data_IF_753547755149
#
_entry.id   IF_753547755149
#
_cell.length_a   1.000
_cell.length_b   1.000
_cell.length_c   1.000
_cell.angle_alpha   90.00
_cell.angle_beta   90.00
_cell.angle_gamma   90.00
#
_symmetry.space_group_name_H-M   'P 1'
#
loop_
_entity.id
_entity.type
_entity.pdbx_description
1 polymer ?
#
# COMPACT_ATOMS: atom_id res chain seq x y z
N UNK A 1 -10.76 -7.79 34.74
CA UNK A 1 -11.15 -8.69 33.45
C UNK A 1 -10.47 -10.21 33.64
N UNK A 2 -10.55 -10.74 33.63
CA UNK A 2 -9.65 -11.99 33.58
C UNK A 2 -9.73 -12.86 32.22
N UNK A 3 -8.79 -12.25 31.60
CA UNK A 3 -8.30 -12.46 31.12
C UNK A 3 -8.74 -14.71 30.91
N UNK A 4 -9.42 -15.30 29.76
CA UNK A 4 -9.44 -16.68 29.51
C UNK A 4 -8.00 -17.07 29.24
N UNK A 5 -7.76 -18.29 29.00
CA UNK A 5 -6.61 -18.99 28.11
C UNK A 5 -6.48 -18.68 26.69
N UNK A 6 -5.74 -18.52 25.92
CA UNK A 6 -5.25 -18.02 24.62
C UNK A 6 -5.69 -19.27 24.06
N UNK A 7 -6.33 -20.18 24.48
CA UNK A 7 -6.51 -21.86 23.09
C UNK A 7 -7.88 -21.80 23.55
N UNK A 8 -8.76 -20.61 23.08
CA UNK A 8 -10.36 -20.34 23.52
C UNK A 8 -11.02 -20.11 22.17
N UNK A 9 -12.11 -21.17 22.03
CA UNK A 9 -12.80 -20.62 20.52
C UNK A 9 -13.08 -19.03 20.90
N UNK A 10 -13.95 -18.66 19.87
CA UNK A 10 -14.00 -17.41 19.87
C UNK A 10 -15.86 -17.33 19.69
N UNK A 11 -15.90 -17.04 21.38
CA UNK A 11 -17.11 -16.74 21.86
C UNK A 11 -17.65 -15.53 22.92
N UNK A 12 -17.91 -14.66 22.51
CA UNK A 12 -18.25 -13.31 23.09
C UNK A 12 -19.79 -13.41 23.58
N UNK A 13 -20.04 -14.15 24.93
CA UNK A 13 -21.38 -14.63 25.60
C UNK A 13 -21.14 -14.76 27.08
N UNK A 14 -22.44 -14.29 27.65
CA UNK A 14 -21.94 -13.97 29.09
C UNK A 14 -22.42 -15.44 30.24
N UNK A 15 -22.06 -15.48 31.15
CA UNK A 15 -21.74 -16.93 31.77
C UNK A 15 -23.37 -17.70 31.80
N UNK A 16 -24.38 -16.61 31.55
CA UNK A 16 -25.62 -17.44 31.93
C UNK A 16 -25.93 -18.38 30.40
N UNK A 17 -25.16 -17.86 29.20
CA UNK A 17 -25.13 -18.16 27.76
C UNK A 17 -24.38 -19.58 27.71
N UNK A 18 -23.14 -19.45 28.08
CA UNK A 18 -21.98 -20.12 27.69
C UNK A 18 -21.99 -21.49 27.50
N UNK A 19 -23.34 -22.17 28.33
CA UNK A 19 -23.38 -23.77 28.44
C UNK A 19 -23.98 -24.00 27.07
N UNK A 20 -25.17 -23.36 26.55
CA UNK A 20 -25.71 -23.52 25.06
C UNK A 20 -25.23 -22.74 24.34
N UNK A 21 -23.92 -21.91 24.42
CA UNK A 21 -22.90 -21.72 23.28
C UNK A 21 -22.19 -22.69 22.95
N UNK A 22 -21.63 -23.51 23.88
CA UNK A 22 -20.67 -24.59 23.68
C UNK A 22 -21.43 -25.94 23.48
N UNK A 23 -22.55 -25.66 23.42
CA UNK A 23 -23.46 -26.52 22.99
C UNK A 23 -23.67 -26.64 21.40
N UNK A 24 -23.87 -25.33 21.08
CA UNK A 24 -24.46 -25.01 19.66
C UNK A 24 -22.90 -25.17 18.80
N UNK A 25 -21.95 -24.79 19.45
CA UNK A 25 -20.13 -24.80 18.90
C UNK A 25 -19.86 -26.41 18.62
N UNK A 26 -19.73 -27.42 19.77
CA UNK A 26 -20.16 -28.49 19.52
C UNK A 26 -20.74 -29.35 18.21
N UNK A 27 -22.27 -29.36 18.75
CA UNK A 27 -23.07 -29.90 17.58
C UNK A 27 -22.43 -29.13 16.03
N UNK A 28 -22.36 -27.88 16.30
CA UNK A 28 -22.05 -27.02 14.56
C UNK A 28 -20.95 -28.03 14.23
N UNK A 29 -19.66 -27.98 14.73
CA UNK A 29 -18.24 -28.36 14.42
C UNK A 29 -18.27 -30.10 14.45
N UNK A 30 -18.62 -30.99 15.11
CA UNK A 30 -19.06 -32.19 14.85
C UNK A 30 -19.49 -32.20 13.59
N UNK A 31 -20.55 -31.72 13.07
CA UNK A 31 -21.53 -32.09 12.05
C UNK A 31 -20.76 -31.31 10.74
N UNK A 32 -20.04 -29.78 10.44
CA UNK A 32 -19.16 -29.79 9.77
C UNK A 32 -17.42 -30.61 9.60
N UNK A 33 -17.25 -31.07 10.56
CA UNK A 33 -16.22 -31.97 10.63
C UNK A 33 -16.18 -33.43 9.67
N UNK A 34 -18.08 -33.59 9.83
CA UNK A 34 -18.15 -35.00 8.46
C UNK A 34 -18.83 -34.04 7.44
N UNK A 35 -18.22 -32.90 7.33
CA UNK A 35 -18.08 -32.42 5.58
C UNK A 35 -17.19 -32.15 5.52
N UNK A 36 -15.75 -32.19 5.90
CA UNK A 36 -14.63 -32.24 5.76
C UNK A 36 -14.23 -31.12 6.03
N UNK A 37 -14.52 -30.21 6.97
CA UNK A 37 -13.74 -28.99 7.81
C UNK A 37 -12.92 -29.19 9.01
N UNK A 38 -12.18 -28.78 8.89
CA UNK A 38 -10.99 -28.67 10.30
C UNK A 38 -10.98 -27.05 10.71
N UNK A 39 -10.52 -27.22 12.02
CA UNK A 39 -10.41 -25.83 13.23
C UNK A 39 -9.18 -26.09 13.43
N UNK A 40 -9.08 -24.49 13.85
CA UNK A 40 -7.88 -23.88 14.40
C UNK A 40 -8.20 -23.05 15.23
N UNK A 41 -7.93 -22.55 16.09
CA UNK A 41 -7.74 -21.75 17.09
C UNK A 41 -6.38 -20.65 17.59
N UNK A 42 -6.78 -19.78 16.69
CA UNK A 42 -5.47 -18.45 16.52
C UNK A 42 -5.58 -17.61 17.94
N UNK A 43 -4.53 -17.64 18.54
CA UNK A 43 -4.99 -17.79 20.39
C UNK A 43 -3.82 -16.04 20.34
N UNK A 44 -3.27 -15.76 18.87
CA UNK A 44 -2.83 -14.67 19.44
C UNK A 44 -3.75 -13.49 18.56
N UNK A 45 -4.50 -13.88 17.96
CA UNK A 45 -5.54 -13.13 17.38
C UNK A 45 -7.13 -13.33 17.70
N UNK A 46 -7.32 -14.32 18.60
CA UNK A 46 -8.66 -14.49 19.39
C UNK A 46 -9.97 -15.13 18.50
N UNK A 47 -9.05 -15.90 17.40
CA UNK A 47 -10.14 -15.96 16.22
C UNK A 47 -9.80 -17.70 16.19
N UNK A 48 -11.32 -18.01 15.82
CA UNK A 48 -11.53 -19.82 15.80
C UNK A 48 -11.30 -19.63 13.74
N UNK A 49 -10.78 -20.23 13.09
CA UNK A 49 -10.78 -20.52 11.74
C UNK A 49 -11.58 -21.77 11.36
N UNK A 50 -12.35 -21.86 10.00
CA UNK A 50 -12.48 -22.88 10.10
C UNK A 50 -11.92 -23.20 8.49
N UNK A 51 -11.60 -24.46 8.17
CA UNK A 51 -10.56 -24.45 7.02
C UNK A 51 -11.72 -25.73 6.11
N UNK A 52 -12.13 -25.51 5.15
CA UNK A 52 -12.47 -26.63 3.78
C UNK A 52 -11.34 -27.51 3.46
N UNK A 53 -11.34 -28.89 3.59
CA UNK A 53 -10.25 -29.63 3.31
C UNK A 53 -9.85 -29.81 1.68
N UNK A 54 -10.77 -29.61 1.56
CA UNK A 54 -10.73 -29.68 -0.20
C UNK A 54 -10.40 -28.81 -1.00
N UNK A 55 -10.20 -27.04 -0.65
CA UNK A 55 -9.98 -26.19 -1.21
C UNK A 55 -8.79 -25.49 -0.66
N UNK A 56 -8.35 -26.11 0.60
CA UNK A 56 -7.98 -24.77 1.61
C UNK A 56 -8.27 -24.00 2.17
N UNK A 57 -9.63 -23.10 1.63
CA UNK A 57 -10.06 -22.18 2.08
C UNK A 57 -10.21 -21.99 3.20
N UNK A 58 -9.88 -21.26 4.14
CA UNK A 58 -10.41 -20.65 5.63
C UNK A 58 -11.32 -19.33 5.62
N UNK A 59 -12.10 -19.49 6.67
CA UNK A 59 -12.91 -18.40 7.12
C UNK A 59 -12.54 -18.51 8.38
N UNK A 60 -13.36 -17.21 9.19
CA UNK A 60 -13.47 -17.03 10.38
C UNK A 60 -14.53 -17.37 11.35
N UNK A 61 -14.40 -18.03 12.25
CA UNK A 61 -15.80 -18.10 13.20
C UNK A 61 -16.31 -17.42 14.03
N UNK A 62 -17.07 -17.17 14.20
CA UNK A 62 -17.45 -16.46 16.01
C UNK A 62 -19.08 -16.90 16.44
N UNK A 63 -18.95 -17.03 18.06
CA UNK A 63 -20.70 -17.05 18.13
C UNK A 63 -20.51 -15.64 18.86
N UNK A 64 -21.72 -15.04 19.26
CA UNK A 64 -21.80 -13.89 19.83
C UNK A 64 -23.21 -14.17 20.60
N UNK A 65 -23.66 -13.03 21.75
CA UNK A 65 -24.20 -13.53 22.73
C UNK A 65 -24.90 -11.57 22.42
N UNK A 66 -26.17 -11.15 21.76
CA UNK A 66 -26.56 -10.15 21.35
C UNK A 66 -27.08 -9.41 22.69
N UNK A 67 -26.21 -8.49 23.36
CA UNK A 67 -26.04 -7.57 24.81
C UNK A 67 -27.04 -5.96 24.71
N UNK A 68 -28.23 -5.80 25.44
CA UNK A 68 -29.15 -4.89 24.94
C UNK A 68 -28.32 -3.67 25.75
N UNK A 69 -27.98 -2.96 24.88
CA UNK A 69 -27.62 -1.59 25.70
C UNK A 69 -28.56 -0.17 25.87
N UNK A 70 -28.35 0.24 27.27
CA UNK A 70 -29.46 1.10 27.98
C UNK A 70 -28.44 2.28 27.82
N UNK A 71 -29.00 3.18 28.12
CA UNK A 71 -28.23 4.69 28.57
C UNK A 71 -28.10 4.08 30.20
N UNK A 72 -26.99 4.37 30.68
CA UNK A 72 -26.53 4.02 32.04
C UNK A 72 -27.31 5.14 33.16
N UNK A 73 -28.24 4.62 34.48
CA UNK A 73 -28.76 5.33 35.18
C UNK A 73 -27.84 5.50 36.22
N UNK A 74 -27.10 6.86 36.78
CA UNK A 74 -26.60 7.24 37.63
C UNK A 74 -27.17 6.72 38.84
N UNK A 75 -26.39 5.63 39.89
CA UNK A 75 -26.33 5.24 41.03
C UNK A 75 -25.52 6.16 41.97
N UNK A 76 -26.27 6.32 42.86
CA UNK A 76 -26.17 6.97 43.95
C UNK A 76 -24.85 6.96 44.54
N UNK A 77 -23.95 6.31 44.56
CA UNK A 77 -22.42 6.28 44.82
C UNK A 77 -21.77 7.22 43.85
N UNK A 78 -22.23 7.03 42.35
CA UNK A 78 -21.58 7.63 41.37
C UNK A 78 -22.03 9.29 41.49
N UNK A 79 -22.86 9.68 42.43
CA UNK A 79 -23.83 10.93 42.37
C UNK A 79 -22.76 11.38 43.45
N UNK A 80 -22.74 10.83 44.92
CA UNK A 80 -21.95 11.21 45.51
C UNK A 80 -20.39 11.28 45.29
N UNK A 81 -19.64 10.24 43.86
CA UNK A 81 -18.54 10.76 43.65
C UNK A 81 -18.42 12.14 42.66
N UNK A 82 -19.30 12.20 42.30
CA UNK A 82 -19.13 13.56 41.13
C UNK A 82 -19.61 14.95 42.32
N UNK A 83 -20.31 14.63 42.90
CA UNK A 83 -20.64 15.67 44.13
C UNK A 83 -18.84 15.83 44.90
N UNK A 84 -18.29 14.72 45.37
CA UNK A 84 -16.96 14.76 45.79
C UNK A 84 -15.68 15.17 44.36
N UNK A 85 -15.95 15.28 43.26
CA UNK A 85 -14.92 15.55 42.53
C UNK A 85 -15.35 17.24 42.52
N UNK A 86 -16.80 17.50 41.90
CA UNK A 86 -17.23 19.56 41.79
C UNK A 86 -16.50 19.77 43.27
N UNK A 87 -16.63 19.33 44.08
CA UNK A 87 -16.31 20.11 45.78
C UNK A 87 -15.03 20.16 45.95
N UNK A 88 -14.19 19.49 45.65
CA UNK A 88 -12.56 19.47 45.66
C UNK A 88 -11.68 19.81 44.10
N UNK A 89 -12.44 19.58 43.26
CA UNK A 89 -11.58 19.74 41.87
C UNK A 89 -11.04 21.42 41.82
N UNK A 90 -11.66 22.34 42.92
CA UNK A 90 -11.24 23.82 42.73
C UNK A 90 -10.29 23.97 43.49
N UNK A 91 -9.76 22.84 44.12
CA UNK A 91 -8.12 23.04 44.83
C UNK A 91 -7.09 22.10 44.48
N UNK A 92 -7.56 21.15 43.87
CA UNK A 92 -6.59 19.94 43.65
C UNK A 92 -7.33 19.44 42.35
N UNK A 93 -5.83 20.03 41.41
CA UNK A 93 -6.46 19.97 40.30
C UNK A 93 -5.42 18.60 39.28
N UNK A 94 -5.06 17.65 40.47
CA UNK A 94 -5.15 16.45 39.82
C UNK A 94 -5.96 15.31 40.33
N UNK A 95 -7.27 15.52 40.79
CA UNK A 95 -7.73 15.08 41.00
C UNK A 95 -8.70 14.63 39.24
N UNK A 96 -8.99 13.27 39.02
CA UNK A 96 -9.70 12.53 38.00
C UNK A 96 -10.68 12.44 37.82
N UNK A 97 -12.01 12.98 36.90
CA UNK A 97 -13.06 12.87 36.79
C UNK A 97 -13.71 11.41 36.88
N UNK A 98 -14.72 11.04 38.02
CA UNK A 98 -14.89 9.27 38.29
C UNK A 98 -15.50 9.13 36.92
N UNK A 99 -15.21 7.60 37.03
CA UNK A 99 -15.00 6.89 35.48
C UNK A 99 -16.21 6.55 35.57
N UNK A 100 -17.45 7.11 35.11
CA UNK A 100 -19.33 6.87 35.22
C UNK A 100 -19.51 5.91 33.69
N UNK A 101 -20.03 4.81 33.57
CA UNK A 101 -20.60 4.25 32.17
C UNK A 101 -21.27 5.11 31.58
N UNK A 102 -21.30 5.43 30.35
CA UNK A 102 -22.19 5.78 29.54
C UNK A 102 -23.67 5.24 29.18
N UNK A 103 -23.12 3.66 29.59
CA UNK A 103 -24.06 2.37 29.01
C UNK A 103 -24.18 1.23 30.19
N UNK A 104 -25.53 0.85 30.48
CA UNK A 104 -25.60 -0.42 30.79
C UNK A 104 -25.59 -1.25 30.10
N UNK A 105 -25.24 -2.71 30.14
CA UNK A 105 -25.11 -3.95 29.22
C UNK A 105 -25.76 -5.29 29.86
N UNK A 106 -27.30 -5.61 29.24
CA UNK A 106 -28.18 -6.60 29.97
C UNK A 106 -28.08 -7.24 28.94
N UNK A 107 -27.85 -8.79 29.10
CA UNK A 107 -27.13 -9.73 28.72
C UNK A 107 -28.88 -10.33 27.88
N UNK A 108 -29.14 -10.64 26.62
CA UNK A 108 -30.83 -11.23 26.17
C UNK A 108 -30.46 -12.82 26.18
N UNK A 109 -29.77 -13.37 25.86
CA UNK A 109 -29.56 -14.83 25.56
C UNK A 109 -30.01 -15.12 24.25
N UNK A 110 -30.01 -13.62 23.34
CA UNK A 110 -29.96 -14.05 21.70
C UNK A 110 -28.56 -14.20 21.18
N UNK A 111 -28.39 -15.43 20.55
CA UNK A 111 -27.08 -15.70 20.27
C UNK A 111 -27.33 -15.73 18.12
N UNK A 112 -26.25 -15.45 18.42
CA UNK A 112 -25.54 -15.11 16.74
C UNK A 112 -24.39 -15.51 16.47
N UNK A 113 -23.82 -16.38 15.10
CA UNK A 113 -23.47 -17.20 14.82
C UNK A 113 -22.73 -16.33 13.67
N UNK A 114 -21.60 -16.24 13.13
CA UNK A 114 -21.00 -15.17 11.94
C UNK A 114 -19.64 -16.41 11.68
N UNK A 115 -20.03 -16.45 9.66
CA UNK A 115 -18.82 -16.99 9.21
C UNK A 115 -18.33 -16.18 8.18
N UNK A 116 -16.96 -15.89 7.99
CA UNK A 116 -15.92 -15.32 7.02
C UNK A 116 -15.97 -13.46 7.78
N UNK A 117 -15.52 -13.44 6.73
CA UNK A 117 -15.25 -11.76 6.98
C UNK A 117 -16.20 -10.57 5.82
N UNK A 118 -16.46 -9.68 6.16
CA UNK A 118 -16.76 -8.56 5.62
C UNK A 118 -16.05 -8.46 3.98
N UNK A 119 -16.34 -8.36 2.64
CA UNK A 119 -17.52 -8.09 2.88
C UNK A 119 -18.38 -9.54 2.35
N UNK A 120 -17.65 -10.73 2.37
CA UNK A 120 -18.33 -12.70 1.79
C UNK A 120 -18.38 -12.41 3.51
N UNK A 121 -19.41 -12.46 3.98
CA UNK A 121 -20.21 -13.00 5.43
C UNK A 121 -21.57 -13.61 5.59
N UNK A 122 -21.27 -14.90 6.35
CA UNK A 122 -23.02 -14.94 6.61
C UNK A 122 -22.56 -15.10 8.31
N UNK A 123 -24.19 -14.86 8.57
CA UNK A 123 -24.86 -14.55 9.75
C UNK A 123 -25.79 -15.20 10.35
N UNK A 124 -26.12 -15.82 11.30
CA UNK A 124 -26.99 -16.50 11.61
C UNK A 124 -27.65 -16.15 13.14
N UNK A 125 -28.97 -15.79 13.30
CA UNK A 125 -29.42 -15.00 14.63
C UNK A 125 -30.51 -15.68 15.21
N UNK A 126 -30.53 -15.91 16.42
CA UNK A 126 -31.76 -17.09 16.99
C UNK A 126 -33.07 -15.59 16.77
N UNK A 127 -34.46 -16.32 16.56
CA UNK A 127 -35.49 -15.22 16.66
C UNK A 127 -36.12 -15.82 17.18
N UNK A 128 -37.10 -14.64 17.64
CA UNK A 128 -38.48 -15.23 18.88
C UNK A 128 -39.10 -16.89 18.47
N UNK A 129 -39.30 -16.97 17.23
CA UNK A 129 -39.71 -18.05 16.65
C UNK A 129 -39.28 -19.21 16.92
N UNK A 130 -37.32 -19.11 16.50
CA UNK A 130 -36.69 -20.42 16.48
C UNK A 130 -35.37 -19.93 16.48
N UNK A 131 -34.86 -21.42 17.32
CA UNK A 131 -33.32 -20.91 18.02
C UNK A 131 -32.52 -21.71 17.20
N UNK A 132 -31.38 -21.18 17.23
CA UNK A 132 -29.88 -21.67 16.39
C UNK A 132 -30.02 -23.34 16.58
N UNK A 133 -30.08 -24.10 17.60
CA UNK A 133 -30.12 -25.15 17.85
C UNK A 133 -30.79 -25.91 16.98
N UNK A 134 -32.02 -25.71 16.82
CA UNK A 134 -33.33 -26.10 15.51
C UNK A 134 -32.72 -25.97 14.13
N UNK A 135 -31.50 -25.09 14.59
CA UNK A 135 -31.43 -24.64 12.36
C UNK A 135 -29.96 -24.98 12.14
N UNK A 136 -29.15 -25.75 12.82
CA UNK A 136 -27.77 -25.86 12.53
C UNK A 136 -27.98 -26.65 11.39
N UNK A 137 -28.45 -27.42 11.02
CA UNK A 137 -28.97 -28.38 9.01
C UNK A 137 -28.55 -26.91 8.40
N UNK A 138 -29.02 -25.82 8.55
CA UNK A 138 -29.22 -24.30 7.27
C UNK A 138 -27.94 -23.85 7.69
N UNK A 139 -28.35 -24.06 9.12
CA UNK A 139 -26.23 -23.07 9.16
C UNK A 139 -25.09 -24.03 8.41
N UNK A 140 -24.62 -25.00 8.51
CA UNK A 140 -24.12 -25.77 8.33
C UNK A 140 -24.05 -26.10 6.74
N UNK A 141 -25.26 -26.13 5.60
CA UNK A 141 -25.12 -25.87 4.73
C UNK A 141 -24.97 -24.41 3.90
N UNK A 142 -25.18 -23.15 4.50
CA UNK A 142 -25.01 -21.87 4.48
C UNK A 142 -23.48 -21.67 4.86
N UNK A 143 -22.69 -22.01 5.81
CA UNK A 143 -21.16 -22.49 5.49
C UNK A 143 -20.60 -23.23 4.66
N UNK A 144 -21.11 -24.11 4.00
CA UNK A 144 -20.35 -24.82 2.90
C UNK A 144 -20.55 -24.19 1.40
N UNK A 145 -21.71 -22.67 1.04
CA UNK A 145 -22.27 -22.42 0.13
C UNK A 145 -21.14 -21.47 0.54
N UNK A 146 -21.08 -20.99 1.60
CA UNK A 146 -19.52 -19.80 1.77
C UNK A 146 -18.45 -20.08 1.89
N UNK A 147 -17.83 -21.30 2.05
CA UNK A 147 -16.98 -21.82 1.51
C UNK A 147 -16.87 -21.67 -0.06
N UNK A 148 -17.49 -22.17 -0.45
CA UNK A 148 -17.42 -22.32 -2.41
C UNK A 148 -17.32 -20.96 -2.86
N UNK A 149 -18.27 -20.00 -2.22
CA UNK A 149 -18.06 -18.81 -2.89
C UNK A 149 -17.30 -17.80 -2.36
N UNK A 150 -16.31 -18.33 -1.43
CA UNK A 150 -14.78 -17.82 -1.01
C UNK A 150 -13.54 -18.31 -1.82
N UNK A 151 -13.70 -19.56 -2.20
CA UNK A 151 -13.16 -19.71 -3.25
C UNK A 151 -12.66 -19.61 -4.29
N UNK A 152 -14.20 -19.43 -5.26
CA UNK A 152 -14.43 -18.92 -6.17
C UNK A 152 -13.59 -17.25 -6.44
N UNK A 153 -14.27 -16.41 -5.39
CA UNK A 153 -13.25 -15.36 -5.46
C UNK A 153 -12.29 -15.36 -5.48
N UNK A 154 -11.52 -16.48 -4.02
CA UNK A 154 -10.04 -16.28 -4.22
C UNK A 154 -9.84 -16.33 -5.64
N UNK A 155 -10.00 -17.41 -6.44
CA UNK A 155 -9.48 -18.42 -7.75
C UNK A 155 -9.70 -16.36 -8.54
N UNK A 156 -10.84 -16.22 -9.12
CA UNK A 156 -10.92 -14.96 -9.67
C UNK A 156 -10.26 -14.11 -9.38
N UNK A 157 -9.81 -13.29 -7.92
CA UNK A 157 -8.98 -12.42 -7.65
C UNK A 157 -7.14 -12.98 -7.91
N UNK A 158 -6.97 -14.07 -8.05
CA UNK A 158 -5.70 -14.47 -8.05
C UNK A 158 -5.43 -14.43 -9.85
N UNK A 159 -6.33 -14.38 -10.48
CA UNK A 159 -6.20 -14.29 -12.10
C UNK A 159 -6.00 -13.26 -12.35
N UNK A 160 -7.19 -12.29 -12.36
CA UNK A 160 -6.76 -10.88 -11.88
C UNK A 160 -5.94 -10.06 -12.05
N UNK A 161 -5.01 -10.31 -10.50
CA UNK A 161 -3.46 -10.26 -9.87
C UNK A 161 -2.75 -10.67 -11.26
N UNK A 162 -2.57 -11.55 -11.24
CA UNK A 162 -1.90 -12.09 -12.74
C UNK A 162 -1.95 -11.78 -13.76
N UNK A 163 -3.35 -11.56 -14.31
CA UNK A 163 -3.14 -10.77 -15.73
C UNK A 163 -3.34 -9.10 -15.37
N UNK A 164 -3.40 -8.46 -14.10
CA UNK A 164 -2.56 -7.44 -14.32
C UNK A 164 -1.74 -6.93 -14.15
N UNK A 165 -0.72 -7.86 -13.00
CA UNK A 165 0.71 -7.74 -13.42
C UNK A 165 1.76 -8.15 -14.37
N UNK A 166 1.12 -9.17 -15.44
CA UNK A 166 1.62 -8.97 -16.91
C UNK A 166 1.21 -7.76 -17.66
N UNK A 167 -0.21 -7.32 -17.31
CA UNK A 167 -0.39 -6.11 -18.27
C UNK A 167 0.57 -4.89 -18.09
N UNK A 168 0.80 -4.71 -16.63
CA UNK A 168 1.54 -3.84 -16.05
C UNK A 168 3.25 -3.86 -16.88
N UNK A 169 3.37 -5.48 -16.39
CA UNK A 169 5.36 -5.41 -17.42
C UNK A 169 5.19 -5.48 -18.43
N UNK A 170 3.89 -5.39 -19.30
CA UNK A 170 4.17 -5.52 -21.04
C UNK A 170 4.02 -4.13 -20.69
N UNK A 171 3.38 -3.14 -20.42
CA UNK A 171 2.86 -1.80 -20.48
C UNK A 171 4.44 -0.93 -20.03
N UNK A 172 5.45 -1.54 -19.27
CA UNK A 172 6.53 -0.85 -18.23
C UNK A 172 7.59 -1.21 -19.80
N UNK A 173 7.43 -2.49 -20.31
CA UNK A 173 8.79 -2.97 -21.43
C UNK A 173 8.48 -2.20 -22.84
N UNK A 174 6.77 -2.01 -23.16
CA UNK A 174 6.98 -1.14 -24.35
C UNK A 174 7.22 0.43 -24.11
N UNK A 175 6.87 0.98 -23.00
CA UNK A 175 7.53 2.38 -22.57
C UNK A 175 8.55 2.71 -22.49
N UNK A 176 9.48 1.79 -21.73
CA UNK A 176 10.67 1.72 -21.83
C UNK A 176 11.43 1.43 -23.26
N UNK A 177 11.00 0.75 -24.14
CA UNK A 177 11.50 0.45 -25.25
C UNK A 177 11.03 1.79 -26.20
N UNK A 178 10.18 2.38 -26.17
CA UNK A 178 9.85 3.60 -26.63
C UNK A 178 10.44 5.08 -26.12
N UNK A 179 10.51 5.12 -25.11
CA UNK A 179 11.95 6.30 -24.37
C UNK A 179 13.17 6.00 -25.22
N UNK A 180 13.83 5.14 -24.72
CA UNK A 180 14.81 4.36 -25.05
C UNK A 180 14.57 4.71 -26.68
N UNK A 181 14.30 4.51 -27.78
CA UNK A 181 14.14 4.65 -29.39
C UNK A 181 13.87 6.31 -29.08
N UNK A 182 13.15 7.03 -28.75
CA UNK A 182 13.24 8.61 -28.57
C UNK A 182 14.58 9.41 -28.47
N UNK A 183 14.81 8.66 -26.99
CA UNK A 183 16.39 9.61 -26.80
C UNK A 183 16.98 8.94 -27.75
N UNK A 184 17.66 8.42 -28.44
CA UNK A 184 18.60 7.13 -29.72
C UNK A 184 18.30 8.07 -30.63
N UNK A 185 16.74 8.05 -30.83
CA UNK A 185 16.43 8.92 -32.23
C UNK A 185 16.93 10.63 -31.91
N UNK A 186 16.97 11.28 -31.00
CA UNK A 186 17.70 12.69 -30.43
C UNK A 186 18.54 12.59 -30.78
N UNK A 187 19.46 11.59 -29.74
CA UNK A 187 21.19 11.87 -30.08
C UNK A 187 21.92 11.43 -31.73
N UNK A 188 20.83 10.95 -32.03
CA UNK A 188 20.66 11.16 -33.49
C UNK A 188 20.88 12.19 -33.87
N UNK A 189 19.57 12.78 -34.54
CA UNK A 189 19.29 14.05 -34.86
C UNK A 189 20.58 15.09 -34.07
N UNK A 190 20.58 15.03 -32.68
CA UNK A 190 21.81 16.02 -32.31
C UNK A 190 23.38 15.56 -33.24
N UNK A 191 23.61 14.61 -33.69
CA UNK A 191 25.06 14.15 -34.00
C UNK A 191 24.81 14.44 -35.55
N UNK A 192 23.52 14.16 -36.37
CA UNK A 192 23.50 15.01 -37.67
C UNK A 192 23.68 16.36 -37.96
N UNK A 193 22.91 16.82 -37.06
CA UNK A 193 22.75 18.74 -37.00
C UNK A 193 24.31 18.80 -36.24
N UNK A 194 24.85 18.42 -35.39
CA UNK A 194 26.34 18.58 -35.78
C UNK A 194 27.52 18.84 -36.58
N UNK A 195 27.31 17.78 -37.35
CA UNK A 195 28.25 16.94 -38.63
C UNK A 195 27.76 18.05 -39.33
N UNK A 196 26.75 18.33 -40.10
CA UNK A 196 26.01 19.86 -40.87
C UNK A 196 26.71 21.30 -40.17
N UNK A 197 26.49 21.18 -39.00
CA UNK A 197 27.22 22.68 -38.70
C UNK A 197 28.80 22.67 -38.70
N UNK A 198 29.24 21.30 -38.49
CA UNK A 198 30.55 21.21 -38.72
C UNK A 198 31.28 21.58 -40.14
N UNK A 199 30.36 20.95 -40.53
CA UNK A 199 30.39 21.01 -42.64
C UNK A 199 30.32 22.32 -42.63
N UNK A 200 29.87 23.01 -42.53
CA UNK A 200 29.35 24.13 -42.88
C UNK A 200 30.32 25.55 -42.39
N UNK A 201 31.29 25.24 -41.22
CA UNK A 201 32.35 25.99 -40.27
C UNK A 201 33.23 25.34 -41.71
N UNK A 202 33.51 24.15 -41.68
CA UNK A 202 34.67 23.89 -42.72
C UNK A 202 34.55 24.69 -44.16
N UNK A 203 33.49 24.46 -44.55
CA UNK A 203 33.21 25.27 -45.72
C UNK A 203 33.34 26.64 -45.68
N UNK A 204 33.01 27.03 -45.20
CA UNK A 204 33.20 29.31 -44.47
C UNK A 204 34.45 29.70 -44.41
N UNK A 205 35.01 28.87 -43.37
CA UNK A 205 36.71 28.50 -43.27
C UNK A 205 37.30 28.43 -44.66
N UNK A 206 37.02 27.98 -45.58
CA UNK A 206 37.80 27.37 -46.84
C UNK A 206 37.53 28.36 -47.87
N UNK A 207 36.19 29.27 -47.75
CA UNK A 207 36.08 30.25 -48.61
C UNK A 207 36.82 31.51 -48.05
N UNK A 208 37.16 31.72 -46.68
CA UNK A 208 37.58 33.32 -46.29
C UNK A 208 39.21 32.92 -46.85
N UNK A 209 39.32 31.59 -46.70
CA UNK A 209 41.25 31.26 -46.72
C UNK A 209 41.27 31.80 -48.65
N UNK A 210 39.96 31.26 -49.62
CA UNK A 210 40.12 31.58 -50.81
C UNK A 210 40.09 32.91 -50.94
N UNK A 211 39.13 33.49 -50.67
CA UNK A 211 38.78 35.44 -50.17
C UNK A 211 40.57 35.61 -50.39
N UNK A 212 41.13 35.53 -48.94
CA UNK A 212 42.57 35.97 -48.43
C UNK A 212 43.71 35.93 -49.52
N UNK A 213 43.85 34.72 -50.14
CA UNK A 213 44.33 34.27 -50.90
C UNK A 213 44.47 34.98 -52.82
N UNK A 214 43.01 35.71 -52.41
CA UNK A 214 42.83 36.35 -53.80
C UNK A 214 43.59 37.80 -53.87
N UNK A 215 43.42 38.21 -52.61
CA UNK A 215 43.40 40.03 -51.87
C UNK A 215 45.09 39.96 -51.92
N UNK A 216 46.50 39.27 -51.83
CA UNK A 216 47.50 39.36 -51.43
C UNK A 216 47.93 38.73 -50.26
N UNK A 217 47.00 37.26 -50.34
CA UNK A 217 47.76 36.21 -49.21
C UNK A 217 47.36 36.27 -48.02
N UNK A 218 46.95 35.33 -47.00
CA UNK A 218 46.90 35.58 -45.52
C UNK A 218 47.60 36.04 -44.57
N UNK A 219 47.19 36.86 -43.49
CA UNK A 219 47.77 37.65 -42.42
C UNK A 219 47.94 36.67 -41.14
N UNK A 220 49.39 36.71 -40.39
CA UNK A 220 49.84 35.57 -39.50
C UNK A 220 48.28 35.86 -38.89
N UNK A 221 47.51 36.72 -38.59
CA UNK A 221 46.22 36.51 -37.31
C UNK A 221 44.89 35.38 -38.42
N UNK A 222 45.10 36.01 -39.73
CA UNK A 222 44.36 35.46 -40.54
C UNK A 222 44.36 33.81 -41.16
N UNK A 223 45.39 32.92 -40.75
CA UNK A 223 46.38 31.79 -40.48
C UNK A 223 45.86 31.18 -39.35
N UNK A 224 45.86 31.99 -38.16
CA UNK A 224 45.71 31.40 -36.58
C UNK A 224 43.89 31.16 -36.88
N UNK A 225 43.49 32.34 -37.03
CA UNK A 225 41.75 32.25 -37.28
C UNK A 225 41.61 31.42 -37.73
N UNK A 226 41.90 30.66 -39.42
CA UNK A 226 41.47 29.78 -40.12
C UNK A 226 42.14 27.92 -38.98
N UNK A 227 42.80 27.99 -38.33
CA UNK A 227 43.46 27.19 -37.73
C UNK A 227 42.72 26.77 -36.60
N UNK A 228 42.42 27.63 -35.95
CA UNK A 228 40.97 27.27 -34.46
C UNK A 228 39.94 27.31 -35.14
N UNK A 229 39.54 28.18 -36.44
CA UNK A 229 37.93 27.65 -36.53
C UNK A 229 37.76 26.21 -37.18
N UNK A 230 38.65 25.86 -37.86
CA UNK A 230 38.67 24.27 -38.32
C UNK A 230 39.02 23.02 -37.16
N UNK A 231 39.58 23.61 -35.99
CA UNK A 231 40.01 23.13 -34.99
C UNK A 231 38.58 22.83 -34.22
N UNK A 232 37.61 24.14 -34.03
CA UNK A 232 36.29 24.18 -33.60
C UNK A 232 35.40 23.44 -34.53
N UNK A 233 35.54 23.35 -36.17
CA UNK A 233 34.63 22.86 -36.41
C UNK A 233 34.77 20.44 -36.23
N UNK A 234 36.08 20.41 -36.19
CA UNK A 234 36.46 19.46 -35.61
C UNK A 234 35.93 18.57 -34.60
N UNK A 235 36.19 19.56 -33.47
CA UNK A 235 35.53 19.78 -31.97
C UNK A 235 33.83 19.07 -32.26
N UNK A 236 33.36 19.93 -32.83
CA UNK A 236 31.74 19.67 -32.64
C UNK A 236 31.12 18.47 -33.69
N UNK A 237 32.10 17.94 -34.94
CA UNK A 237 31.53 17.03 -35.81
C UNK A 237 31.71 15.69 -34.84
N UNK A 238 30.60 14.55 -34.79
CA UNK A 238 30.79 13.72 -34.07
C UNK A 238 31.42 12.38 -34.50
N UNK A 239 31.88 12.62 -36.02
CA UNK A 239 32.52 11.56 -36.68
C UNK A 239 34.38 11.75 -36.26
N UNK A 240 34.03 12.73 -35.62
CA UNK A 240 35.97 13.45 -35.18
C UNK A 240 36.02 13.14 -33.89
N UNK A 241 37.11 12.19 -33.19
CA UNK A 241 37.50 12.38 -31.54
C UNK A 241 38.23 13.05 -31.71
N UNK A 242 37.55 14.55 -31.14
CA UNK A 242 38.65 15.49 -30.71
C UNK A 242 38.43 16.25 -29.38
N UNK A 243 39.15 15.97 -28.82
CA UNK A 243 38.47 17.15 -27.36
C UNK A 243 38.46 18.86 -27.28
N UNK A 244 38.36 19.31 -26.96
CA UNK A 244 39.03 20.64 -27.24
C UNK A 244 38.51 20.91 -25.63
N UNK A 245 39.66 21.83 -25.47
CA UNK A 245 40.23 21.94 -23.59
C UNK A 245 39.62 22.90 -23.24
N UNK A 246 38.97 23.86 -23.87
CA UNK A 246 37.82 25.00 -23.65
C UNK A 246 37.08 24.77 -23.51
N UNK A 247 36.21 24.20 -24.55
CA UNK A 247 34.79 24.22 -24.67
C UNK A 247 34.35 22.90 -23.50
N UNK A 248 35.53 21.77 -23.48
CA UNK A 248 34.81 20.78 -22.71
C UNK A 248 35.25 20.61 -21.05
N UNK A 249 35.85 22.00 -20.73
CA UNK A 249 35.96 22.60 -19.48
C UNK A 249 34.97 22.42 -18.51
N UNK A 250 34.96 22.13 -17.64
CA UNK A 250 34.13 22.14 -16.46
C UNK A 250 33.81 23.80 -16.49
N UNK A 251 32.63 24.60 -16.54
CA UNK A 251 32.26 25.73 -16.07
C UNK A 251 33.31 26.58 -14.76
N UNK A 252 33.82 27.54 -14.92
CA UNK A 252 34.64 27.14 -13.86
C UNK A 252 33.77 28.81 -12.65
N UNK A 253 33.92 27.87 -11.55
CA UNK A 253 33.35 28.43 -10.56
C UNK A 253 33.33 29.69 -10.14
N UNK A 254 32.56 30.59 -9.90
CA UNK A 254 32.79 32.31 -9.71
C UNK A 254 33.37 32.08 -8.43
N UNK A 255 34.24 32.86 -7.89
CA UNK A 255 34.84 33.35 -6.65
C UNK A 255 34.03 33.61 -5.83
N UNK A 256 34.20 33.04 -4.70
CA UNK A 256 33.10 33.44 -3.47
C UNK A 256 33.81 35.06 -2.86
N UNK A 257 32.88 36.02 -2.81
CA UNK A 257 33.71 36.74 -1.71
C UNK A 257 33.64 36.26 -0.40
N UNK A 258 34.46 35.81 -0.26
CA UNK A 258 35.61 35.57 0.99
C UNK A 258 37.46 35.30 0.72
N UNK A 259 38.37 36.35 1.66
CA UNK A 259 39.44 35.92 1.15
C UNK A 259 40.26 36.62 0.78
N UNK A 260 40.28 38.00 0.66
CA UNK A 260 41.31 39.06 0.61
C UNK A 260 41.99 39.28 2.20
N UNK A 261 42.85 38.63 2.44
CA UNK A 261 43.58 39.04 2.88
C UNK A 261 45.26 38.64 3.10
N UNK A 262 46.36 39.48 2.50
CA UNK A 262 47.08 38.83 2.75
C UNK A 262 48.21 39.07 3.82
N UNK A 263 49.70 38.42 3.89
CA UNK A 263 50.11 38.03 5.36
C UNK A 263 50.29 39.44 5.92
#
# INVERSE_FOLDING_TARGET
MRSAPKDVLNLSVTKASLDRALGIADALFKSLATQGFAFEVNSDQGETLIRWLETGTTMAFSLAEHVKRLPHVITPAEERAQKRYWGRSRWDSSMEYPTIPRYDFTPTGVLTIEVGRWPSRSSWKDTPRTRLEQRLGGVVAGILDLARQTHTKQLDEARRKEAHQRAVAHYEFLTRRQTDEVERFKQLESQATNWERAARLRDYASAVERQTAATGGPSAEQVDWLSWARAKADWLDPLVQVSDPILDAPEPKRPGLGWASPP
#
